data_IF_478185733494
#
_entry.id   IF_478185733494
#
_cell.length_a   1.000
_cell.length_b   1.000
_cell.length_c   1.000
_cell.angle_alpha   90.00
_cell.angle_beta   90.00
_cell.angle_gamma   90.00
#
_symmetry.space_group_name_H-M   'P 1'
#
loop_
_entity.id
_entity.type
_entity.pdbx_description
1 polymer ?
#
# COMPACT_ATOMS: atom_id res chain seq x y z
N UNK A 1 2.79 -25.11 11.64
CA UNK A 1 1.49 -25.81 12.39
C UNK A 1 0.56 -27.09 11.44
N UNK A 2 1.84 -27.98 11.16
CA UNK A 2 1.91 -28.81 10.72
C UNK A 2 2.28 -30.55 11.92
N UNK A 3 2.81 -29.90 12.52
CA UNK A 3 2.45 -30.53 14.07
C UNK A 3 1.74 -31.42 14.66
N UNK A 4 1.71 -32.72 14.70
CA UNK A 4 0.71 -33.57 15.25
C UNK A 4 0.49 -33.37 16.97
N UNK A 5 1.55 -32.88 17.61
CA UNK A 5 1.34 -32.20 19.16
C UNK A 5 0.53 -31.16 19.50
N UNK A 6 -0.59 -31.49 19.87
CA UNK A 6 -1.29 -30.10 20.62
C UNK A 6 -0.81 -29.32 21.29
N UNK A 7 0.34 -29.49 22.27
CA UNK A 7 1.35 -28.23 22.95
C UNK A 7 2.23 -27.85 22.04
N UNK A 8 3.44 -28.48 21.39
CA UNK A 8 3.47 -27.76 20.38
C UNK A 8 2.88 -27.09 19.17
N UNK A 9 1.81 -27.40 18.46
CA UNK A 9 1.15 -26.29 18.09
C UNK A 9 0.59 -25.02 19.00
N UNK A 10 -0.09 -24.82 20.04
CA UNK A 10 -0.08 -23.91 21.24
C UNK A 10 0.94 -23.06 21.66
N UNK A 11 1.98 -23.77 21.76
CA UNK A 11 3.46 -22.96 21.45
C UNK A 11 3.84 -22.08 20.55
N UNK A 12 3.67 -23.04 19.23
CA UNK A 12 3.84 -21.60 17.95
C UNK A 12 3.04 -20.84 17.88
N UNK A 13 1.41 -21.06 18.17
CA UNK A 13 0.23 -19.93 18.14
C UNK A 13 0.59 -19.04 18.77
N UNK A 14 1.10 -19.20 20.14
CA UNK A 14 1.44 -18.46 21.14
C UNK A 14 2.22 -17.02 20.43
N UNK A 15 3.99 -18.10 20.19
CA UNK A 15 4.74 -17.11 20.14
C UNK A 15 4.35 -16.24 18.17
N UNK A 16 3.81 -16.75 17.63
CA UNK A 16 3.01 -16.43 16.59
C UNK A 16 2.26 -14.55 16.77
N UNK A 17 1.24 -15.00 17.71
CA UNK A 17 0.14 -14.01 18.11
C UNK A 17 0.71 -13.09 19.09
N UNK A 18 2.02 -13.24 19.47
CA UNK A 18 2.96 -12.54 20.46
C UNK A 18 3.76 -11.41 19.28
N UNK A 19 4.64 -12.28 18.02
CA UNK A 19 5.11 -11.84 17.16
C UNK A 19 4.29 -10.63 16.27
N UNK A 20 3.52 -10.67 16.21
CA UNK A 20 2.09 -10.09 15.19
C UNK A 20 1.55 -8.81 16.39
N UNK A 21 1.59 -8.94 17.44
CA UNK A 21 1.12 -7.81 18.24
C UNK A 21 2.91 -6.97 18.33
N UNK A 22 3.74 -7.70 18.65
CA UNK A 22 5.01 -6.65 18.58
C UNK A 22 4.99 -6.14 17.05
N UNK A 23 4.57 -6.56 15.91
CA UNK A 23 5.06 -5.72 14.38
C UNK A 23 4.15 -4.80 14.35
N UNK A 24 2.66 -5.09 14.83
CA UNK A 24 1.40 -3.86 14.59
C UNK A 24 2.07 -2.92 15.74
N UNK A 25 2.59 -3.18 16.72
CA UNK A 25 3.05 -1.53 17.31
C UNK A 25 4.07 -1.07 16.91
N UNK A 26 5.40 -1.78 16.37
CA UNK A 26 6.33 -0.86 15.45
C UNK A 26 5.45 -0.20 14.57
N UNK A 27 4.34 -0.82 13.86
CA UNK A 27 3.64 -0.69 12.74
C UNK A 27 3.60 1.05 12.67
N UNK A 28 2.82 0.91 14.23
CA UNK A 28 2.36 1.86 14.17
C UNK A 28 2.63 3.16 14.96
N UNK A 29 3.81 2.76 15.79
CA UNK A 29 4.79 3.97 15.86
C UNK A 29 5.60 4.51 15.03
N UNK A 30 5.80 3.49 13.78
CA UNK A 30 6.57 4.20 12.28
C UNK A 30 5.48 4.93 11.59
N UNK A 31 4.38 4.61 11.48
CA UNK A 31 2.92 5.81 11.16
C UNK A 31 3.01 6.88 11.56
N UNK A 32 2.97 6.58 12.81
CA UNK A 32 2.81 8.28 13.80
C UNK A 32 4.05 9.02 13.70
N UNK A 33 5.63 8.49 13.25
CA UNK A 33 6.46 10.05 12.74
C UNK A 33 7.14 10.31 11.40
N UNK A 34 5.70 9.44 10.57
CA UNK A 34 6.02 10.28 9.20
C UNK A 34 4.51 11.36 9.20
N UNK A 35 5.41 12.54 8.43
CA UNK A 35 4.58 13.50 7.89
C UNK A 35 4.02 13.46 6.64
N UNK A 36 2.57 13.04 7.30
CA UNK A 36 1.39 13.46 6.31
C UNK A 36 1.18 14.31 5.24
N UNK A 37 1.53 15.38 6.00
CA UNK A 37 1.64 16.74 4.64
C UNK A 37 2.28 17.06 3.69
N UNK A 38 3.67 16.08 3.97
CA UNK A 38 5.44 16.32 3.32
C UNK A 38 4.24 14.88 2.13
N UNK A 39 3.54 13.88 2.91
CA UNK A 39 3.19 12.88 2.13
C UNK A 39 2.45 13.10 0.75
N UNK A 40 1.42 14.35 1.29
CA UNK A 40 0.40 14.28 0.44
C UNK A 40 0.70 15.73 -0.32
N UNK A 41 2.14 16.25 -0.39
CA UNK A 41 2.33 17.32 -1.12
C UNK A 41 3.26 16.65 -2.45
N UNK A 42 3.19 15.26 -2.32
CA UNK A 42 3.92 14.38 -3.18
C UNK A 42 3.25 13.89 -4.68
N UNK A 43 3.50 14.76 -5.75
CA UNK A 43 2.37 14.17 -7.19
C UNK A 43 3.02 13.21 -7.96
N UNK A 44 2.44 12.31 -7.67
CA UNK A 44 2.89 11.06 -8.41
C UNK A 44 3.04 9.60 -7.47
N UNK A 45 4.42 9.15 -7.42
CA UNK A 45 4.54 8.18 -6.27
C UNK A 45 5.18 8.44 -5.61
N UNK A 46 4.67 8.34 -4.64
CA UNK A 46 5.14 8.55 -3.25
C UNK A 46 6.51 7.65 -2.55
N UNK A 47 7.49 8.86 -2.60
CA UNK A 47 8.40 8.08 -1.57
C UNK A 47 8.71 8.55 -0.03
N UNK A 48 9.48 7.43 0.71
CA UNK A 48 9.40 7.77 1.98
C UNK A 48 10.88 6.90 2.07
N UNK A 49 11.45 7.98 3.29
CA UNK A 49 13.57 7.24 3.60
C UNK A 49 12.99 7.30 5.19
N UNK A 50 13.21 6.22 5.36
CA UNK A 50 13.07 5.35 7.03
C UNK A 50 14.80 4.75 7.58
N UNK A 51 15.85 5.62 7.79
CA UNK A 51 17.07 4.82 7.38
C UNK A 51 17.12 3.96 8.61
N UNK A 52 16.57 3.95 9.85
CA UNK A 52 16.47 3.12 10.44
C UNK A 52 15.07 2.25 10.98
N UNK A 53 14.71 1.65 10.37
CA UNK A 53 13.10 0.49 9.83
C UNK A 53 13.97 -0.37 9.61
N UNK A 54 13.16 -1.66 10.27
CA UNK A 54 13.80 -3.29 9.27
C UNK A 54 13.13 -3.18 8.29
N UNK A 55 14.01 -3.58 7.15
CA UNK A 55 13.41 -4.14 5.73
C UNK A 55 12.22 -5.04 5.97
N UNK A 56 11.84 -5.80 6.84
CA UNK A 56 10.42 -6.40 6.91
C UNK A 56 9.26 -5.45 7.21
N UNK A 57 9.77 -4.42 7.48
CA UNK A 57 8.08 -3.21 8.01
C UNK A 57 7.97 -2.89 6.66
N UNK A 58 9.01 -1.89 5.92
CA UNK A 58 8.64 -1.45 5.10
C UNK A 58 7.73 -1.00 3.72
N UNK A 59 7.53 -2.85 3.90
CA UNK A 59 6.56 -3.18 2.87
C UNK A 59 4.98 -3.29 3.43
N UNK A 60 5.26 -3.03 4.42
CA UNK A 60 3.91 -3.21 5.24
C UNK A 60 3.30 -1.36 5.36
N UNK A 61 4.24 -0.65 5.69
CA UNK A 61 4.35 0.94 5.90
C UNK A 61 3.73 1.37 4.43
N UNK A 62 4.84 0.90 3.16
CA UNK A 62 4.08 0.94 1.90
C UNK A 62 2.85 1.02 1.66
N UNK A 63 2.39 -0.46 1.72
CA UNK A 63 1.06 -0.44 1.67
C UNK A 63 0.16 0.34 2.74
N UNK A 64 0.10 0.38 3.74
CA UNK A 64 -0.80 1.91 4.85
C UNK A 64 -0.48 3.19 3.72
N UNK A 65 0.26 4.08 3.00
CA UNK A 65 0.82 4.94 2.77
C UNK A 65 -0.17 4.49 1.64
N UNK A 66 -0.15 3.81 0.78
CA UNK A 66 -0.67 3.61 -0.72
C UNK A 66 -2.35 3.23 -0.38
N UNK A 67 -2.73 2.61 0.61
CA UNK A 67 -4.20 2.22 0.98
C UNK A 67 -4.81 4.22 1.31
N UNK A 68 -3.88 5.33 1.84
CA UNK A 68 -4.17 6.72 2.53
C UNK A 68 -4.13 7.24 1.24
N UNK A 69 -3.44 7.30 0.77
CA UNK A 69 -3.18 8.27 -0.91
C UNK A 69 -3.96 7.47 -1.83
N UNK A 70 -3.61 6.87 -2.26
CA UNK A 70 -4.50 5.77 -2.92
C UNK A 70 -3.36 6.29 -4.31
N UNK A 71 -2.26 6.49 -4.16
CA UNK A 71 -0.83 6.47 -5.09
C UNK A 71 0.02 5.48 -4.92
N UNK A 72 0.86 4.72 -5.86
CA UNK A 72 1.86 4.10 -5.43
C UNK A 72 2.72 4.84 -4.65
N UNK A 73 3.42 3.67 -3.76
CA UNK A 73 4.40 3.95 -2.70
C UNK A 73 5.98 3.52 -2.74
N UNK A 74 6.69 4.08 -2.22
CA UNK A 74 8.23 3.37 -2.26
C UNK A 74 8.67 3.73 -1.17
N UNK A 75 8.45 2.83 0.16
CA UNK A 75 9.52 3.23 1.32
C UNK A 75 10.81 2.24 1.76
N UNK A 76 11.68 3.54 1.84
CA UNK A 76 13.17 2.92 1.76
C UNK A 76 13.64 2.89 2.81
N UNK A 77 14.71 2.15 3.42
CA UNK A 77 15.67 1.72 4.23
C UNK A 77 16.94 1.11 4.40
N UNK A 78 17.86 2.30 5.01
CA UNK A 78 19.25 1.56 5.35
C UNK A 78 19.69 0.22 5.27
N UNK A 79 20.32 -0.66 4.41
CA UNK A 79 20.40 -1.95 4.28
C UNK A 79 22.50 -2.29 3.96
N UNK A 80 22.80 -1.80 5.28
CA UNK A 80 24.77 -2.48 5.18
C UNK A 80 24.84 -0.69 3.86
N UNK A 81 25.40 -1.42 3.08
CA UNK A 81 26.18 0.23 2.39
C UNK A 81 25.35 0.82 1.25
N UNK A 82 24.25 0.02 1.24
CA UNK A 82 23.24 0.20 0.36
C UNK A 82 21.63 0.33 0.77
N UNK A 83 20.53 0.99 0.40
CA UNK A 83 19.51 0.98 0.77
C UNK A 83 18.56 0.14 0.21
N UNK A 84 17.60 -0.40 0.66
CA UNK A 84 16.22 -1.34 0.39
C UNK A 84 15.11 -0.90 0.40
N UNK A 85 14.45 -0.36 -0.91
CA UNK A 85 12.84 -0.36 -0.62
C UNK A 85 11.70 -1.32 -1.18
N UNK A 86 11.05 -0.97 -0.35
CA UNK A 86 9.98 -2.18 -0.50
C UNK A 86 8.56 -1.01 -1.41
N UNK A 87 8.36 -1.26 -2.50
CA UNK A 87 7.00 -0.87 -3.43
C UNK A 87 5.24 -1.61 -2.97
N UNK A 88 4.42 -0.74 -3.19
CA UNK A 88 3.38 -0.76 -3.27
C UNK A 88 2.38 0.47 -3.88
N UNK A 89 1.67 -1.01 -5.17
CA UNK A 89 1.31 -0.17 -6.26
C UNK A 89 -0.69 0.03 -6.45
N UNK A 90 -0.80 0.33 -7.49
CA UNK A 90 -2.14 0.65 -7.49
C UNK A 90 -2.78 -0.18 -8.22
N UNK A 91 -3.88 -0.53 -8.61
CA UNK A 91 -4.60 -1.26 -9.96
C UNK A 91 -4.29 -1.21 -11.18
N UNK A 92 -4.34 0.56 -11.37
CA UNK A 92 -3.94 0.37 -12.90
C UNK A 92 -2.09 0.61 -12.81
N UNK A 93 -1.33 0.55 -12.03
CA UNK A 93 0.49 0.92 -12.39
C UNK A 93 0.99 -0.02 -11.67
N UNK A 94 1.38 -0.51 -13.30
CA UNK A 94 2.35 -1.71 -12.90
C UNK A 94 3.63 -1.46 -12.84
N UNK A 95 4.20 -1.23 -11.47
CA UNK A 95 5.14 -0.95 -10.62
C UNK A 95 6.78 -1.84 -11.10
N UNK A 96 6.47 -3.12 -11.50
CA UNK A 96 7.22 -3.92 -11.93
C UNK A 96 7.66 -3.41 -13.37
N UNK A 97 7.04 -3.17 -14.34
CA UNK A 97 7.96 -2.80 -15.44
C UNK A 97 8.80 -1.20 -15.06
N UNK A 98 8.21 -0.60 -13.95
CA UNK A 98 9.46 0.43 -14.05
C UNK A 98 10.70 0.25 -13.13
N UNK A 99 10.29 -0.93 -12.40
CA UNK A 99 11.78 -1.33 -11.34
C UNK A 99 12.44 -2.26 -12.59
N UNK A 100 12.09 -3.05 -13.57
CA UNK A 100 12.70 -3.28 -14.53
C UNK A 100 13.64 -2.43 -15.26
N UNK A 101 12.88 -1.35 -16.06
CA UNK A 101 13.24 -0.28 -16.44
C UNK A 101 14.39 0.44 -16.09
N UNK A 102 14.39 1.05 -14.86
CA UNK A 102 15.21 1.44 -13.86
C UNK A 102 16.85 0.26 -14.04
N UNK A 103 16.76 -1.01 -13.83
CA UNK A 103 17.39 -2.01 -13.61
C UNK A 103 18.40 -2.43 -14.75
N UNK A 104 17.74 -2.29 -16.02
CA UNK A 104 18.30 -2.34 -17.69
C UNK A 104 19.00 -0.68 -17.58
N UNK A 105 18.56 0.11 -16.74
CA UNK A 105 19.54 1.49 -17.06
C UNK A 105 20.64 1.28 -15.77
N UNK A 106 20.90 0.51 -15.28
CA UNK A 106 21.86 0.33 -13.95
C UNK A 106 21.34 1.74 -13.25
N UNK A 107 20.15 1.87 -12.65
CA UNK A 107 20.09 2.66 -12.08
C UNK A 107 19.78 2.51 -10.09
N UNK A 108 19.35 0.80 -10.54
CA UNK A 108 19.34 0.50 -9.54
C UNK A 108 20.58 -1.17 -9.15
N UNK A 109 20.57 -1.33 -7.96
CA UNK A 109 21.57 -2.86 -8.01
C UNK A 109 20.78 -3.82 -8.59
N UNK A 110 19.93 -3.97 -7.96
CA UNK A 110 18.86 -5.25 -7.96
C UNK A 110 17.17 -4.76 -7.68
N UNK A 111 16.06 -5.36 -8.34
CA UNK A 111 14.81 -5.42 -8.04
C UNK A 111 14.02 -6.27 -9.12
N UNK A 112 12.76 -6.24 -8.31
CA UNK A 112 11.61 -6.92 -9.67
C UNK A 112 10.45 -7.56 -8.54
N UNK A 113 9.49 -7.64 -9.21
CA UNK A 113 8.00 -8.13 -7.89
C UNK A 113 6.93 -8.10 -9.44
N UNK A 114 5.66 -7.90 -8.88
CA UNK A 114 4.50 -8.33 -9.87
C UNK A 114 3.74 -6.75 -9.65
N UNK A 115 3.02 -6.64 -10.51
CA UNK A 115 2.09 -5.64 -10.89
C UNK A 115 2.22 -4.27 -9.87
N UNK A 116 1.61 -5.43 -8.78
CA UNK A 116 1.37 -4.31 -7.12
C UNK A 116 2.21 -4.34 -6.16
N UNK A 117 3.56 -5.09 -6.34
CA UNK A 117 4.52 -5.19 -5.43
C UNK A 117 5.62 -5.24 -5.92
N UNK A 118 6.77 -4.41 -5.61
CA UNK A 118 8.03 -4.26 -5.86
C UNK A 118 9.21 -4.54 -4.48
N UNK A 119 10.20 -5.54 -4.66
CA UNK A 119 11.40 -4.98 -3.94
C UNK A 119 12.54 -3.72 -4.89
N UNK A 120 13.32 -3.88 -4.12
CA UNK A 120 14.55 -2.62 -4.46
C UNK A 120 15.67 -2.71 -3.87
N UNK A 121 16.72 -3.16 -4.65
CA UNK A 121 17.92 -2.39 -3.99
C UNK A 121 18.84 -1.46 -4.56
N UNK A 122 19.36 -0.39 -3.87
CA UNK A 122 20.34 0.64 -4.70
C UNK A 122 21.37 1.39 -4.01
N UNK A 123 22.44 2.21 -4.50
CA UNK A 123 23.18 2.82 -3.87
C UNK A 123 22.63 3.93 -3.41
N UNK A 124 23.18 4.55 -2.39
CA UNK A 124 22.48 5.93 -1.69
C UNK A 124 22.97 6.83 -2.32
N UNK A 125 23.24 7.22 -3.24
CA UNK A 125 23.83 8.24 -3.90
C UNK A 125 23.34 7.92 -5.02
N UNK A 126 22.59 7.19 -5.67
CA UNK A 126 21.55 6.91 -6.92
C UNK A 126 20.26 7.17 -6.23
N UNK A 127 19.80 7.51 -4.89
CA UNK A 127 18.37 7.70 -5.02
C UNK A 127 17.99 8.61 -5.73
N UNK A 128 17.89 10.09 -5.72
CA UNK A 128 17.61 10.42 -6.13
C UNK A 128 17.64 11.05 -7.87
N UNK A 129 18.69 10.14 -8.23
CA UNK A 129 18.39 9.38 -9.84
C UNK A 129 17.15 8.75 -9.86
N UNK A 130 16.94 7.72 -9.24
CA UNK A 130 15.54 6.82 -9.33
C UNK A 130 14.75 7.82 -8.73
N UNK A 131 14.22 8.72 -8.04
CA UNK A 131 12.96 8.96 -7.71
C UNK A 131 12.43 10.10 -8.87
N UNK A 132 13.85 10.48 -9.34
CA UNK A 132 13.48 11.76 -10.47
C UNK A 132 12.94 11.00 -11.71
N UNK A 133 13.71 9.32 -12.38
CA UNK A 133 13.56 8.37 -13.29
C UNK A 133 12.02 7.87 -13.12
N UNK A 134 11.59 7.38 -11.53
CA UNK A 134 10.09 6.87 -11.37
C UNK A 134 9.28 8.03 -11.84
N UNK A 135 9.53 9.26 -11.25
CA UNK A 135 8.35 10.33 -11.23
C UNK A 135 8.31 10.71 -12.65
N UNK A 136 9.41 11.06 -13.57
CA UNK A 136 9.67 11.17 -15.25
C UNK A 136 8.77 10.20 -15.85
N UNK A 137 8.44 9.11 -15.80
CA UNK A 137 8.03 7.67 -16.04
C UNK A 137 6.68 7.71 -15.71
N UNK A 138 6.28 7.95 -14.81
CA UNK A 138 4.95 8.18 -13.72
C UNK A 138 4.34 9.43 -14.76
N UNK A 139 4.92 10.44 -14.96
CA UNK A 139 3.91 11.52 -16.00
C UNK A 139 3.68 11.44 -17.00
N UNK A 140 4.87 10.52 -17.51
CA UNK A 140 4.74 10.24 -19.21
C UNK A 140 3.28 9.52 -19.65
N UNK A 141 3.23 8.06 -18.52
CA UNK A 141 2.01 7.16 -18.61
C UNK A 141 0.95 7.54 -17.56
N UNK A 142 -0.22 8.93 -18.41
CA UNK A 142 -0.89 9.21 -17.94
C UNK A 142 -1.70 8.22 -17.06
N UNK A 143 -1.57 7.79 -15.64
CA UNK A 143 -2.32 7.20 -15.20
C UNK A 143 -3.88 7.31 -14.67
N UNK A 144 -4.93 7.89 -15.50
CA UNK A 144 -5.95 8.14 -15.24
C UNK A 144 -6.92 6.87 -14.25
N UNK A 145 -6.85 7.24 -12.73
CA UNK A 145 -7.64 7.01 -11.96
C UNK A 145 -9.48 6.94 -12.31
N UNK A 146 -9.30 5.66 -12.90
CA UNK A 146 -10.74 5.38 -13.17
C UNK A 146 -11.45 4.71 -12.73
N UNK A 147 -11.64 5.55 -11.47
CA UNK A 147 -12.57 4.70 -10.23
C UNK A 147 -13.74 3.86 -11.20
N UNK A 148 -13.31 2.74 -11.16
CA UNK A 148 -14.96 1.63 -11.23
C UNK A 148 -15.50 1.71 -10.73
N UNK A 149 -17.00 1.85 -10.94
CA UNK A 149 -18.39 1.81 -10.05
C UNK A 149 -19.12 0.99 -11.18
N UNK A 150 -19.67 0.12 -10.09
CA UNK A 150 -20.62 -0.95 -10.83
C UNK A 150 -21.55 -0.02 -11.01
N UNK A 151 -22.43 0.60 -10.40
CA UNK A 151 -23.47 1.26 -11.24
C UNK A 151 -23.62 2.63 -10.64
N UNK A 152 -24.56 3.65 -10.87
CA UNK A 152 -24.71 4.91 -10.46
C UNK A 152 -26.15 4.52 -9.82
N UNK A 153 -26.15 4.88 -8.63
CA UNK A 153 -27.27 5.13 -7.26
C UNK A 153 -28.12 5.87 -7.08
N UNK A 154 -29.15 5.92 -6.25
CA UNK A 154 -29.73 7.05 -5.41
C UNK A 154 -28.95 7.13 -4.16
N UNK A 155 -29.07 8.31 -3.40
CA UNK A 155 -28.91 8.01 -2.12
C UNK A 155 -29.97 7.43 -1.20
N UNK A 156 -31.07 7.36 -1.63
CA UNK A 156 -32.34 6.92 -1.10
C UNK A 156 -32.23 5.01 -1.09
N UNK A 157 -31.85 4.70 -2.11
CA UNK A 157 -31.64 3.10 -2.69
C UNK A 157 -30.12 2.59 -1.69
N UNK A 158 -29.71 3.26 -0.85
CA UNK A 158 -28.99 2.96 0.13
C UNK A 158 -29.61 2.44 1.29
N UNK A 159 -30.43 1.49 1.94
CA UNK A 159 -30.87 0.92 2.47
C UNK A 159 -30.47 -0.55 3.25
N UNK A 160 -31.07 -0.82 4.34
CA UNK A 160 -30.91 -2.30 4.76
C UNK A 160 -31.41 -3.26 3.80
N UNK A 161 -32.06 -3.45 2.92
CA UNK A 161 -32.73 -4.33 2.09
C UNK A 161 -31.74 -4.74 0.89
N UNK A 162 -30.96 -2.93 0.17
CA UNK A 162 -30.00 -2.83 -0.77
C UNK A 162 -28.69 -3.77 0.11
N UNK A 163 -28.21 -3.48 1.41
CA UNK A 163 -27.21 -3.82 2.36
C UNK A 163 -26.99 -5.25 2.02
N UNK A 164 -28.61 -5.86 2.39
CA UNK A 164 -28.27 -7.36 2.61
C UNK A 164 -28.28 -8.26 1.34
N UNK A 165 -28.70 -7.48 -0.01
CA UNK A 165 -28.71 -8.37 -1.22
C UNK A 165 -26.98 -7.85 -1.77
N UNK A 166 -26.50 -7.06 -1.25
CA UNK A 166 -24.98 -7.27 -2.04
C UNK A 166 -24.41 -7.91 -0.75
N UNK A 167 -24.57 -8.48 0.69
CA UNK A 167 -23.89 -9.36 1.12
C UNK A 167 -23.87 -10.69 0.88
N UNK A 168 -25.37 -11.22 -0.16
CA UNK A 168 -25.61 -12.14 -0.40
C UNK A 168 -24.89 -12.58 -1.69
N UNK A 169 -23.99 -11.56 -2.41
CA UNK A 169 -22.89 -11.52 -3.53
C UNK A 169 -21.60 -12.34 -2.98
N UNK A 170 -21.14 -11.59 -1.48
CA UNK A 170 -20.10 -12.48 -0.85
C UNK A 170 -19.82 -13.88 -0.78
N UNK A 171 -18.63 -14.29 -0.05
CA UNK A 171 -18.28 -13.39 0.48
C UNK A 171 -17.23 -12.73 -0.62
N UNK A 172 -16.32 -11.37 0.03
CA UNK A 172 -15.90 -10.33 -0.62
C UNK A 172 -14.37 -10.72 -0.11
N UNK A 173 -13.24 -10.42 -1.42
CA UNK A 173 -12.07 -10.50 -1.34
C UNK A 173 -10.90 -10.18 -2.92
N UNK A 174 -9.96 -10.82 -2.97
CA UNK A 174 -9.10 -10.78 -3.90
C UNK A 174 -10.01 -10.76 -5.28
N UNK A 175 -10.82 -12.22 -5.26
CA UNK A 175 -11.28 -12.30 -6.98
C UNK A 175 -12.78 -11.84 -6.99
N UNK A 176 -12.91 -11.39 -5.93
CA UNK A 176 -14.39 -11.49 -5.69
C UNK A 176 -14.70 -9.62 -4.62
N UNK A 177 -14.05 -8.33 -5.70
CA UNK A 177 -14.32 -7.57 -4.73
C UNK A 177 -15.78 -6.82 -4.29
N UNK A 178 -15.51 -5.99 -3.44
CA UNK A 178 -16.61 -4.94 -2.84
C UNK A 178 -17.07 -4.00 -4.13
N UNK A 179 -18.70 -4.54 -4.22
CA UNK A 179 -18.71 -3.29 -5.25
C UNK A 179 -18.94 -2.23 -4.74
N UNK A 180 -18.12 -0.70 -5.93
CA UNK A 180 -18.11 0.75 -5.46
C UNK A 180 -19.51 1.12 -6.47
N UNK A 181 -20.39 1.79 -5.73
CA UNK A 181 -21.30 2.75 -6.24
C UNK A 181 -21.14 4.46 -6.53
N UNK A 182 -21.17 4.73 -7.54
CA UNK A 182 -21.37 6.02 -7.42
C UNK A 182 -22.37 6.86 -7.07
N UNK A 183 -22.66 7.80 -6.25
CA UNK A 183 -23.61 8.91 -5.82
C UNK A 183 -23.55 9.76 -6.51
N UNK A 184 -24.12 10.61 -7.37
CA UNK A 184 -23.72 11.96 -8.08
C UNK A 184 -24.45 13.10 -7.05
N UNK A 185 -24.16 14.63 -6.74
CA UNK A 185 -25.01 15.70 -6.63
C UNK A 185 -25.03 15.39 -5.16
N UNK A 186 -24.13 15.00 -4.49
CA UNK A 186 -24.84 14.89 -2.75
C UNK A 186 -24.01 16.22 -2.32
N UNK A 187 -24.81 16.81 -1.27
CA UNK A 187 -24.32 17.68 -0.05
C UNK A 187 -23.79 17.21 1.19
N UNK A 188 -22.57 17.42 0.90
CA UNK A 188 -22.31 16.70 2.43
C UNK A 188 -22.23 18.52 3.74
N UNK A 189 -22.96 17.58 4.55
CA UNK A 189 -23.38 18.63 5.88
C UNK A 189 -22.00 17.78 6.90
N UNK A 190 -21.89 18.45 8.20
CA UNK A 190 -21.79 17.88 9.74
C UNK A 190 -20.85 16.84 9.49
N UNK A 191 -19.67 17.17 9.12
CA UNK A 191 -18.21 16.30 8.30
C UNK A 191 -17.59 16.13 9.82
N UNK A 192 -17.72 14.88 10.69
CA UNK A 192 -16.81 14.29 11.83
C UNK A 192 -15.79 13.47 11.08
N UNK A 193 -14.98 13.49 11.65
CA UNK A 193 -13.40 12.60 11.50
C UNK A 193 -13.85 11.91 12.72
N UNK A 194 -14.19 11.05 12.72
CA UNK A 194 -14.01 9.56 13.77
C UNK A 194 -12.88 9.03 13.73
N UNK A 195 -12.26 9.61 15.02
CA UNK A 195 -10.76 8.91 15.30
C UNK A 195 -10.22 7.74 14.02
N UNK A 196 -8.97 8.85 13.84
CA UNK A 196 -7.92 7.75 13.03
C UNK A 196 -7.56 6.23 13.94
N UNK A 197 -8.71 5.73 13.43
CA UNK A 197 -8.37 4.50 13.15
C UNK A 197 -8.29 3.61 12.05
N UNK A 198 -7.03 3.43 11.57
CA UNK A 198 -6.76 2.35 10.54
C UNK A 198 -6.75 1.31 10.88
#
# INVERSE_FOLDING_TARGET
LTTTSINKRMNILKKIFDLNKKQKKIEETVLNIIDYNEVEKQDGIIFIYLPNISEGIIGIIASRIKEYTNKPCIVFTNSFSNIKGSARSIKNFNIADFIHKALKKNIIISGGGHNLAAGITLSKNKFDLFKNFLNREYKKNRYILNDTFVSKISISSVNKVFLDKINLIGPFGHDNLNPIFLIENVKLSNKKILQNKF
#
